data_IF_513138624271
#
_entry.id   IF_513138624271
#
_cell.length_a   1.000
_cell.length_b   1.000
_cell.length_c   1.000
_cell.angle_alpha   90.00
_cell.angle_beta   90.00
_cell.angle_gamma   90.00
#
_symmetry.space_group_name_H-M   'P 1'
#
loop_
_entity.id
_entity.type
_entity.pdbx_description
1 polymer ?
#
# COMPACT_ATOMS: atom_id res chain seq x y z
N UNK A 1 12.38 15.13 4.94
CA UNK A 1 10.79 15.31 4.81
C UNK A 1 10.35 13.65 5.12
N UNK A 2 9.44 13.82 6.06
CA UNK A 2 8.65 12.30 6.03
C UNK A 2 7.04 13.03 5.30
N UNK A 3 6.45 11.94 4.45
CA UNK A 3 5.40 11.98 3.73
C UNK A 3 4.57 12.22 4.27
N UNK A 4 3.75 13.33 4.45
CA UNK A 4 2.51 13.25 4.84
C UNK A 4 1.26 13.16 4.18
N UNK A 5 0.98 11.68 5.01
CA UNK A 5 -0.11 11.30 3.90
C UNK A 5 -1.26 11.80 4.16
N UNK A 6 -1.72 12.07 5.57
CA UNK A 6 -3.48 13.38 5.73
C UNK A 6 -3.39 14.44 4.77
N UNK A 7 -4.48 13.71 3.47
CA UNK A 7 -4.70 15.88 2.83
C UNK A 7 -5.18 16.56 3.12
N UNK A 8 -5.87 16.70 4.37
CA UNK A 8 -6.70 17.56 5.03
C UNK A 8 -7.80 18.14 3.52
N UNK A 9 -7.69 19.18 3.55
CA UNK A 9 -9.00 19.80 1.86
C UNK A 9 -7.30 19.73 0.80
N UNK A 10 -6.52 18.96 0.79
CA UNK A 10 -6.02 18.70 -0.21
C UNK A 10 -6.05 18.08 -1.29
N UNK A 11 -5.65 17.64 -2.35
CA UNK A 11 -5.79 16.53 -3.39
C UNK A 11 -5.78 15.35 -2.78
N UNK A 12 -6.57 14.16 -3.71
CA UNK A 12 -6.42 12.87 -3.26
C UNK A 12 -5.04 12.33 -3.64
N UNK A 13 -4.62 11.83 -3.15
CA UNK A 13 -3.20 10.96 -3.42
C UNK A 13 -2.98 9.75 -3.76
N UNK A 14 -2.51 9.85 -5.56
CA UNK A 14 -2.68 9.23 -6.59
C UNK A 14 -1.66 8.07 -6.22
N UNK A 15 -1.75 6.78 -6.43
CA UNK A 15 -0.91 6.15 -6.54
C UNK A 15 -1.25 4.56 -7.18
N UNK A 16 -0.06 4.49 -8.03
CA UNK A 16 -0.14 3.23 -8.98
C UNK A 16 0.41 2.02 -8.33
N UNK A 17 -0.46 1.15 -8.47
CA UNK A 17 -0.59 -0.39 -7.74
C UNK A 17 0.24 -0.94 -8.78
N UNK A 18 1.71 -1.76 -8.16
CA UNK A 18 2.44 -2.01 -8.68
C UNK A 18 3.38 -1.97 -10.03
N UNK A 19 3.41 -0.35 -10.02
CA UNK A 19 3.50 0.77 -10.41
C UNK A 19 1.84 0.97 -11.57
N UNK A 20 1.94 0.66 -12.73
CA UNK A 20 0.70 0.87 -13.24
C UNK A 20 0.50 -0.40 -13.95
N UNK A 21 -0.13 -1.59 -13.01
CA UNK A 21 0.09 -2.32 -14.11
C UNK A 21 -1.46 -3.13 -14.59
N UNK A 22 -1.94 -2.12 -14.81
CA UNK A 22 -2.82 -2.27 -16.78
C UNK A 22 -2.31 -2.10 -17.38
N UNK A 23 -1.04 -1.36 -17.60
CA UNK A 23 -0.12 -0.62 -18.73
C UNK A 23 1.06 -1.22 -19.00
N UNK A 24 1.54 -2.07 -17.88
CA UNK A 24 3.20 -2.64 -18.27
C UNK A 24 2.65 -4.05 -17.17
N UNK A 25 3.78 -4.97 -17.33
CA UNK A 25 3.79 -6.26 -15.99
C UNK A 25 3.52 -5.69 -14.80
N UNK A 26 3.33 -6.03 -13.84
CA UNK A 26 3.14 -5.49 -12.54
C UNK A 26 4.57 -5.40 -11.28
N UNK A 27 4.84 -4.98 -10.95
CA UNK A 27 6.54 -4.87 -10.21
C UNK A 27 7.53 -4.77 -10.95
N UNK A 28 7.35 -3.97 -12.12
CA UNK A 28 8.59 -3.93 -12.90
C UNK A 28 8.95 -2.55 -13.21
N UNK A 29 9.92 -2.05 -13.79
CA UNK A 29 10.41 -0.52 -13.90
C UNK A 29 9.40 0.00 -14.92
N UNK A 30 9.07 -1.10 -16.37
CA UNK A 30 8.41 -0.34 -17.12
C UNK A 30 6.89 -0.55 -16.37
N UNK A 31 6.53 -0.79 -15.43
CA UNK A 31 5.31 -0.58 -14.92
C UNK A 31 5.29 0.91 -13.90
N UNK A 32 6.41 1.04 -13.20
CA UNK A 32 6.89 2.21 -12.63
C UNK A 32 6.93 3.41 -13.47
N UNK A 33 7.95 3.32 -14.74
CA UNK A 33 7.54 4.41 -15.93
C UNK A 33 6.47 4.93 -16.00
N UNK A 34 5.44 3.86 -16.24
CA UNK A 34 4.13 3.84 -16.91
C UNK A 34 3.24 5.34 -15.92
N UNK A 35 3.76 4.99 -14.51
CA UNK A 35 3.00 5.44 -13.68
C UNK A 35 3.89 6.66 -13.26
N UNK A 36 4.35 7.07 -13.53
CA UNK A 36 5.36 8.16 -13.34
C UNK A 36 5.13 8.92 -14.40
N UNK A 37 4.97 8.35 -15.77
CA UNK A 37 4.73 9.73 -16.91
C UNK A 37 3.00 9.86 -16.73
N UNK A 38 1.96 9.40 -15.99
CA UNK A 38 0.69 9.76 -15.77
C UNK A 38 0.89 10.67 -14.22
N UNK A 39 1.80 11.06 -13.73
CA UNK A 39 2.22 11.87 -12.89
C UNK A 39 1.34 11.67 -11.11
N UNK A 40 1.53 9.75 -11.46
CA UNK A 40 0.84 9.58 -10.03
C UNK A 40 1.78 10.02 -8.31
N UNK A 41 1.54 10.51 -7.62
CA UNK A 41 2.26 10.81 -6.90
C UNK A 41 3.04 9.74 -5.42
N UNK A 42 2.80 8.72 -5.63
CA UNK A 42 3.45 7.31 -5.26
C UNK A 42 3.32 6.00 -6.27
N UNK A 43 3.97 5.42 -6.13
CA UNK A 43 3.81 3.86 -6.29
C UNK A 43 3.78 3.04 -5.58
N UNK A 44 3.13 1.92 -5.90
CA UNK A 44 2.96 0.65 -4.79
C UNK A 44 3.51 -0.86 -5.65
N UNK A 45 4.64 -1.43 -4.35
CA UNK A 45 4.84 -2.29 -4.62
C UNK A 45 5.17 -3.14 -3.68
N UNK A 46 4.75 -4.82 -4.53
CA UNK A 46 4.87 -5.66 -3.54
C UNK A 46 6.25 -6.52 -3.21
N UNK A 47 6.61 -6.29 -2.15
CA UNK A 47 8.14 -6.85 -1.20
C UNK A 47 8.10 -7.77 -1.01
N UNK A 48 8.98 -8.91 -1.32
CA UNK A 48 9.06 -10.39 -0.91
C UNK A 48 10.42 -10.45 -0.62
N UNK A 49 10.41 -11.52 0.43
CA UNK A 49 11.98 -11.57 0.75
C UNK A 49 12.31 -13.16 0.76
N UNK A 50 13.43 -13.56 0.09
CA UNK A 50 13.97 -15.00 -0.31
C UNK A 50 14.62 -15.73 1.23
N UNK A 51 14.28 -16.66 0.99
CA UNK A 51 15.15 -17.75 1.56
C UNK A 51 16.61 -17.22 2.11
N UNK A 52 17.18 -16.60 0.62
CA UNK A 52 18.60 -15.87 0.67
C UNK A 52 18.91 -15.31 1.14
N UNK A 53 17.48 -14.29 1.99
CA UNK A 53 17.61 -13.15 2.38
C UNK A 53 17.87 -11.62 1.29
N UNK A 54 17.52 -12.61 -0.29
CA UNK A 54 17.32 -11.32 -0.77
C UNK A 54 15.97 -11.05 -1.20
N UNK A 55 15.87 -9.91 -1.02
CA UNK A 55 14.47 -9.12 -1.87
C UNK A 55 14.27 -8.84 -3.53
N UNK A 56 12.81 -9.08 -3.74
CA UNK A 56 12.55 -9.18 -5.08
C UNK A 56 10.90 -8.39 -4.84
N UNK A 57 10.54 -8.23 -5.94
CA UNK A 57 9.24 -7.16 -6.40
C UNK A 57 8.30 -8.90 -7.15
N UNK A 58 7.06 -8.65 -5.78
CA UNK A 58 6.84 -9.33 -6.42
C UNK A 58 4.98 -9.94 -5.05
N UNK A 59 3.70 -10.87 -5.65
CA UNK A 59 2.95 -10.30 -4.69
C UNK A 59 2.80 -11.84 -4.03
N UNK A 60 3.48 -12.76 -4.49
CA UNK A 60 3.73 -14.34 -3.86
C UNK A 60 4.88 -14.66 -4.83
N UNK A 61 5.39 -15.54 -3.47
CA UNK A 61 6.20 -17.22 -4.07
C UNK A 61 5.72 -17.76 -5.24
N UNK A 62 4.31 -18.25 -5.69
CA UNK A 62 3.97 -18.40 -6.52
C UNK A 62 3.56 -17.80 -7.91
N UNK A 63 3.45 -16.40 -7.73
CA UNK A 63 3.74 -15.83 -8.75
C UNK A 63 4.91 -15.28 -9.07
N UNK A 64 6.03 -15.24 -8.51
CA UNK A 64 7.48 -15.23 -8.95
C UNK A 64 7.71 -15.83 -9.96
N UNK A 65 7.78 -15.31 -10.96
CA UNK A 65 8.19 -15.33 -12.44
C UNK A 65 10.08 -16.41 -12.35
N UNK A 66 10.62 -17.01 -13.46
CA UNK A 66 11.54 -17.50 -13.45
C UNK A 66 12.79 -16.19 -12.78
N UNK A 67 12.48 -15.16 -13.21
CA UNK A 67 13.57 -13.65 -13.04
C UNK A 67 12.62 -12.77 -12.64
N UNK A 68 11.90 -12.59 -11.63
CA UNK A 68 11.76 -11.04 -10.81
C UNK A 68 12.40 -10.36 -10.71
N UNK A 69 11.48 -9.03 -10.85
CA UNK A 69 12.61 -7.81 -10.62
C UNK A 69 13.31 -7.54 -9.29
N UNK A 70 14.61 -7.19 -9.55
CA UNK A 70 15.61 -6.89 -8.10
C UNK A 70 14.83 -5.57 -7.56
N UNK A 71 14.17 -5.95 -6.24
CA UNK A 71 13.92 -4.58 -5.43
C UNK A 71 15.13 -3.28 -6.08
N UNK A 72 16.03 -3.94 -5.54
CA UNK A 72 17.16 -2.62 -5.93
C UNK A 72 17.28 -2.08 -7.36
N UNK A 73 17.07 -2.66 -8.35
CA UNK A 73 17.10 -2.03 -9.06
C UNK A 73 15.82 -1.18 -9.53
N UNK A 74 14.95 -1.50 -9.19
CA UNK A 74 13.62 -0.23 -8.98
C UNK A 74 14.05 0.89 -8.18
N UNK A 75 14.67 0.57 -6.94
CA UNK A 75 14.56 1.44 -5.42
C UNK A 75 15.38 2.28 -6.49
N UNK A 76 16.91 2.37 -7.03
CA UNK A 76 18.10 2.94 -7.28
C UNK A 76 17.11 3.45 -8.54
N UNK A 77 15.94 3.20 -9.64
CA UNK A 77 15.54 3.94 -10.84
C UNK A 77 14.53 4.91 -9.89
N UNK A 78 13.67 5.08 -8.74
CA UNK A 78 12.89 5.74 -8.30
C UNK A 78 13.67 6.82 -7.68
N UNK A 79 14.86 6.26 -6.96
CA UNK A 79 15.75 7.26 -6.73
C UNK A 79 16.32 8.54 -7.47
N UNK A 80 16.65 8.12 -8.29
CA UNK A 80 17.61 8.43 -9.44
C UNK A 80 16.57 9.18 -10.45
N UNK A 81 15.43 8.84 -10.99
CA UNK A 81 14.82 9.43 -12.07
C UNK A 81 13.74 9.88 -11.28
N UNK A 82 13.01 9.58 -10.29
CA UNK A 82 11.77 10.40 -9.52
C UNK A 82 11.96 10.47 -8.08
N UNK A 83 12.71 11.51 -7.69
CA UNK A 83 13.14 11.70 -6.25
C UNK A 83 11.54 12.65 -5.38
N UNK A 84 10.91 13.13 -6.28
CA UNK A 84 9.85 13.82 -5.68
C UNK A 84 8.47 12.90 -5.39
N UNK A 85 8.52 11.45 -6.06
CA UNK A 85 7.88 10.40 -5.95
C UNK A 85 7.96 9.39 -4.84
N UNK A 86 6.70 9.65 -4.34
CA UNK A 86 6.34 8.88 -3.30
C UNK A 86 6.61 6.81 -3.10
N UNK A 87 7.08 6.17 -2.35
CA UNK A 87 6.77 4.90 -2.31
C UNK A 87 5.88 4.11 -1.59
N UNK A 88 5.09 3.44 -1.71
CA UNK A 88 4.22 2.49 -0.93
C UNK A 88 4.83 0.97 -0.86
N UNK A 89 5.97 0.64 0.05
CA UNK A 89 6.20 -1.44 -0.19
C UNK A 89 5.39 -1.76 0.41
N UNK A 90 4.39 -2.65 -0.15
CA UNK A 90 3.35 -3.54 0.57
C UNK A 90 4.17 -5.29 0.86
N UNK A 91 4.39 -5.04 1.89
CA UNK A 91 5.16 -6.28 2.54
C UNK A 91 4.75 -7.22 2.94
N UNK A 92 4.80 -8.47 1.65
CA UNK A 92 4.04 -9.66 1.91
C UNK A 92 5.21 -10.85 2.96
N UNK A 93 4.41 -10.76 3.88
CA UNK A 93 5.15 -11.72 4.78
C UNK A 93 6.00 -10.76 5.83
N UNK A 94 7.21 -11.71 6.34
CA UNK A 94 8.03 -11.09 7.47
C UNK A 94 9.23 -12.00 7.47
N UNK A 95 9.72 -11.37 8.40
CA UNK A 95 11.79 -11.84 8.69
C UNK A 95 12.86 -11.40 7.46
N UNK A 96 12.58 -10.34 6.77
CA UNK A 96 13.27 -9.56 6.04
C UNK A 96 13.36 -7.88 6.84
N UNK A 97 12.54 -7.41 7.59
CA UNK A 97 12.26 -6.21 7.76
C UNK A 97 13.97 -5.35 8.16
N UNK A 98 15.06 -5.93 8.40
CA UNK A 98 16.39 -5.72 8.05
C UNK A 98 16.67 -4.82 6.84
N UNK A 99 16.72 -5.74 6.16
CA UNK A 99 17.23 -5.93 4.89
C UNK A 99 16.39 -5.11 3.97
N UNK A 100 14.75 -5.17 3.69
CA UNK A 100 14.08 -4.07 3.56
C UNK A 100 14.78 -2.44 3.86
N UNK A 101 14.98 -2.26 5.39
CA UNK A 101 14.87 -0.99 5.81
C UNK A 101 16.61 -0.38 5.40
N UNK A 102 17.50 -1.23 5.37
CA UNK A 102 18.79 -1.38 4.31
C UNK A 102 18.82 -0.87 2.91
N UNK A 103 17.88 -1.53 2.75
CA UNK A 103 17.57 -1.41 0.86
C UNK A 103 17.10 0.41 1.20
N UNK A 104 16.14 0.83 1.87
CA UNK A 104 15.25 1.92 2.05
C UNK A 104 16.33 3.34 2.48
N UNK A 105 17.40 2.94 3.05
CA UNK A 105 18.41 3.49 3.34
C UNK A 105 19.52 4.10 2.47
N UNK A 106 19.65 3.21 1.89
CA UNK A 106 20.78 3.04 1.15
C UNK A 106 20.48 3.81 -0.32
N UNK A 107 19.35 3.39 -0.53
CA UNK A 107 18.54 4.46 -1.97
C UNK A 107 18.16 5.74 -1.25
N UNK A 108 17.96 6.75 -0.04
CA UNK A 108 17.82 7.74 0.35
C UNK A 108 15.70 7.84 0.41
N UNK A 109 15.42 6.19 0.15
CA UNK A 109 14.03 6.26 0.04
C UNK A 109 12.89 6.44 1.71
N UNK A 110 13.43 5.60 2.73
CA UNK A 110 13.13 6.54 4.19
C UNK A 110 12.17 7.47 4.18
N UNK A 111 12.89 8.79 4.17
CA UNK A 111 12.05 10.04 3.95
C UNK A 111 10.14 10.04 3.25
N UNK A 112 10.37 9.04 2.13
CA UNK A 112 9.74 9.40 1.11
C UNK A 112 8.71 7.84 0.89
N UNK A 113 8.97 7.01 2.03
CA UNK A 113 8.65 5.53 1.35
C UNK A 113 7.53 5.23 2.96
N UNK A 114 6.74 4.62 2.78
CA UNK A 114 5.35 3.96 3.88
C UNK A 114 5.73 1.91 3.00
N UNK A 115 6.10 1.18 4.95
CA UNK A 115 5.80 0.28 4.21
C UNK A 115 4.45 0.15 4.68
N UNK A 116 3.61 -0.80 4.06
CA UNK A 116 2.36 -1.63 4.40
C UNK A 116 2.16 -3.03 4.52
N UNK A 117 1.90 -3.46 5.52
CA UNK A 117 1.54 -4.70 5.89
C UNK A 117 0.52 -5.31 6.74
N UNK A 118 0.02 -6.68 6.49
CA UNK A 118 -0.79 -7.04 7.92
C UNK A 118 -0.36 -7.41 9.01
N UNK A 119 1.07 -7.76 8.76
CA UNK A 119 1.61 -7.95 10.00
C UNK A 119 1.83 -7.96 11.18
N UNK A 120 1.79 -7.37 12.42
CA UNK A 120 1.41 -6.64 13.63
C UNK A 120 3.18 -7.20 13.71
N UNK A 121 3.98 -8.29 13.75
CA UNK A 121 4.99 -8.53 14.33
C UNK A 121 6.11 -7.87 13.11
N UNK A 122 5.53 -7.95 11.64
CA UNK A 122 6.79 -6.74 11.17
C UNK A 122 6.73 -5.62 11.35
N UNK A 123 5.74 -5.06 11.60
CA UNK A 123 5.20 -3.28 11.81
C UNK A 123 6.13 -2.79 12.64
N UNK A 124 6.24 -3.71 14.26
CA UNK A 124 6.70 -3.37 15.36
C UNK A 124 8.33 -3.92 14.73
N UNK A 125 8.52 -4.35 14.28
CA UNK A 125 10.14 -4.88 14.08
C UNK A 125 10.78 -3.71 13.22
N UNK A 126 9.78 -2.57 11.80
CA UNK A 126 10.52 -1.89 10.96
C UNK A 126 10.32 -0.74 12.40
N UNK A 127 9.80 -0.69 13.00
CA UNK A 127 9.46 0.47 13.89
C UNK A 127 10.90 0.87 15.20
N UNK A 128 11.01 -0.20 15.21
CA UNK A 128 12.20 -1.15 15.71
C UNK A 128 13.54 -0.50 15.00
N UNK A 129 13.68 -1.33 13.74
CA UNK A 129 14.40 -0.46 13.01
C UNK A 129 14.73 0.44 12.66
N UNK A 130 13.70 1.14 12.40
CA UNK A 130 13.63 2.61 11.60
C UNK A 130 12.43 3.04 12.12
N UNK A 131 12.80 3.89 12.88
CA UNK A 131 11.55 5.03 13.79
C UNK A 131 10.85 5.74 12.47
N UNK A 132 12.00 6.44 11.82
CA UNK A 132 11.25 7.48 10.94
C UNK A 132 10.97 6.97 9.65
N UNK A 133 10.24 5.18 9.56
CA UNK A 133 9.92 4.89 8.44
C UNK A 133 8.24 4.97 8.87
N UNK A 134 7.68 5.68 8.15
CA UNK A 134 6.26 5.63 7.89
C UNK A 134 5.69 4.63 7.22
N UNK A 135 4.28 4.11 8.97
CA UNK A 135 4.00 2.73 7.92
C UNK A 135 2.36 2.51 8.03
N UNK A 136 2.13 2.00 7.55
CA UNK A 136 0.72 1.44 7.04
C UNK A 136 0.01 0.02 7.65
N UNK A 137 -0.98 -0.13 7.94
CA UNK A 137 -1.51 -1.19 8.79
C UNK A 137 -2.65 -1.41 7.38
N UNK A 138 -2.10 -2.77 6.61
CA UNK A 138 -3.17 -3.11 5.96
C UNK A 138 -4.38 -3.91 5.88
N UNK A 139 -5.63 -3.90 5.93
CA UNK A 139 -7.07 -4.38 6.41
C UNK A 139 -7.89 -4.59 5.10
N UNK A 140 -8.87 -6.02 5.16
CA UNK A 140 -8.26 -7.18 5.35
C UNK A 140 -7.25 -8.06 5.33
N UNK A 141 -6.56 -9.11 5.85
CA UNK A 141 -5.72 -9.58 5.95
C UNK A 141 -5.76 -10.58 4.10
N UNK A 142 -4.67 -10.62 3.43
CA UNK A 142 -5.13 -10.99 1.90
C UNK A 142 -5.58 -12.69 2.23
N UNK A 143 -5.41 -13.49 3.29
CA UNK A 143 -5.92 -14.96 3.70
C UNK A 143 -7.35 -14.67 3.37
N UNK A 144 -8.28 -14.00 3.82
CA UNK A 144 -9.20 -14.15 3.11
C UNK A 144 -10.00 -14.24 2.37
N UNK A 145 -8.81 -14.00 0.92
CA UNK A 145 -9.69 -14.51 -0.57
C UNK A 145 -10.59 -13.42 -0.54
N UNK A 146 -10.67 -12.46 0.07
CA UNK A 146 -11.87 -11.06 -0.37
C UNK A 146 -11.12 -10.99 -1.72
N UNK A 147 -10.14 -10.62 -2.10
CA UNK A 147 -9.72 -9.87 -3.62
C UNK A 147 -9.89 -10.74 -4.84
N UNK A 148 -10.41 -12.55 -4.78
CA UNK A 148 -10.35 -13.06 -5.69
C UNK A 148 -11.90 -12.97 -6.57
N UNK A 149 -11.96 -12.31 -7.61
CA UNK A 149 -13.18 -12.32 -8.15
C UNK A 149 -14.41 -13.46 -8.61
N UNK A 150 -13.57 -14.52 -8.14
CA UNK A 150 -14.50 -15.73 -8.54
C UNK A 150 -15.80 -16.22 -7.83
N UNK A 151 -15.58 -16.11 -6.14
CA UNK A 151 -16.55 -15.79 -5.25
C UNK A 151 -17.49 -15.19 -4.83
N UNK A 152 -17.70 -14.42 -5.41
CA UNK A 152 -18.54 -13.07 -5.41
C UNK A 152 -19.94 -13.21 -4.14
N UNK A 153 -20.83 -14.72 -5.03
CA UNK A 153 -22.09 -14.51 -3.57
C UNK A 153 -22.17 -14.74 -2.56
N UNK A 154 -21.01 -15.93 -2.37
CA UNK A 154 -20.82 -16.24 -0.77
C UNK A 154 -19.75 -15.54 0.13
N UNK A 155 -19.33 -14.25 -0.05
CA UNK A 155 -18.54 -13.29 0.04
C UNK A 155 -19.23 -11.98 0.49
N UNK A 156 -20.42 -11.85 -0.15
CA UNK A 156 -21.27 -10.47 0.67
C UNK A 156 -21.69 -10.68 1.66
N UNK A 157 -22.46 -11.76 2.49
CA UNK A 157 -22.61 -11.09 3.95
C UNK A 157 -21.38 -10.77 4.99
N UNK A 158 -20.16 -12.03 4.30
CA UNK A 158 -18.89 -11.96 5.17
C UNK A 158 -18.87 -10.07 4.89
N UNK A 159 -18.43 -9.67 3.56
CA UNK A 159 -17.71 -8.44 3.65
C UNK A 159 -18.86 -7.41 4.11
N UNK A 160 -20.38 -7.39 4.29
CA UNK A 160 -21.16 -6.88 4.41
C UNK A 160 -21.07 -5.99 5.90
N UNK A 161 -20.54 -7.69 6.98
CA UNK A 161 -20.28 -7.65 8.52
C UNK A 161 -18.98 -6.98 8.59
N UNK A 162 -18.20 -7.12 7.84
CA UNK A 162 -16.64 -6.64 7.83
C UNK A 162 -16.64 -5.18 7.72
N UNK A 163 -18.29 -4.48 6.92
CA UNK A 163 -17.86 -3.09 6.70
C UNK A 163 -18.91 -2.57 7.27
N UNK A 164 -19.74 -3.62 8.50
CA UNK A 164 -20.70 -2.52 9.37
C UNK A 164 -19.16 -2.76 10.62
N UNK A 165 -18.38 -3.56 10.71
CA UNK A 165 -17.84 -3.56 12.18
C UNK A 165 -16.61 -3.11 12.31
N UNK A 166 -16.13 -2.54 11.16
CA UNK A 166 -14.82 -1.70 10.27
C UNK A 166 -14.63 -0.52 11.66
N UNK A 167 -15.59 0.07 11.54
CA UNK A 167 -15.42 1.72 12.25
C UNK A 167 -15.36 1.16 13.72
N UNK A 168 -15.44 -0.02 14.29
CA UNK A 168 -15.26 -0.26 15.88
C UNK A 168 -14.08 -0.79 16.02
N UNK A 169 -13.68 -1.40 14.74
CA UNK A 169 -11.98 -2.21 14.84
C UNK A 169 -11.01 -1.22 14.37
N UNK A 170 -10.85 -0.16 13.90
CA UNK A 170 -10.41 0.97 13.84
C UNK A 170 -9.53 1.26 14.48
N UNK A 171 -9.84 0.96 15.72
CA UNK A 171 -9.04 1.42 17.03
C UNK A 171 -7.80 0.22 17.05
N UNK A 172 -8.40 -1.14 17.19
CA UNK A 172 -7.03 -2.44 17.64
C UNK A 172 -6.55 -2.52 16.35
N UNK A 173 -6.91 -2.10 14.86
CA UNK A 173 -6.29 -1.81 13.88
C UNK A 173 -5.44 -1.01 14.09
N UNK A 174 -5.13 0.44 14.31
CA UNK A 174 -3.91 1.37 14.21
C UNK A 174 -3.27 1.33 15.67
N UNK A 175 -4.20 1.34 16.37
CA UNK A 175 -3.46 0.88 18.16
C UNK A 175 -2.02 0.41 18.15
N UNK A 176 -2.84 -0.96 18.15
CA UNK A 176 -1.84 -2.04 18.15
C UNK A 176 -0.36 -1.77 17.38
N UNK A 177 -0.06 -1.16 16.40
CA UNK A 177 0.66 -1.17 15.58
C UNK A 177 1.13 -0.08 15.22
N UNK A 178 0.58 1.26 16.05
CA UNK A 178 0.84 2.24 15.84
C UNK A 178 1.62 2.65 14.90
N UNK A 179 0.31 2.99 13.32
CA UNK A 179 0.48 3.29 12.40
C UNK A 179 0.11 5.15 12.11
N UNK A 180 0.74 5.63 11.47
CA UNK A 180 0.69 6.32 10.64
C UNK A 180 -0.61 6.69 9.40
N UNK A 181 -1.11 5.26 8.90
CA UNK A 181 -1.96 5.20 7.49
C UNK A 181 -2.41 3.72 7.94
N UNK A 182 -3.48 3.92 7.22
CA UNK A 182 -3.91 1.99 6.97
C UNK A 182 -4.44 2.07 5.27
N UNK A 183 -3.94 1.07 4.87
CA UNK A 183 -4.35 0.81 3.35
C UNK A 183 -5.25 -0.50 3.61
N UNK A 184 -6.95 -0.05 2.81
CA UNK A 184 -8.13 -0.38 3.44
C UNK A 184 -8.39 -1.45 2.14
N UNK A 185 -9.26 -1.97 1.88
CA UNK A 185 -9.74 -2.78 1.00
C UNK A 185 -11.20 -1.74 0.42
N UNK A 186 -11.05 -0.92 -0.51
CA UNK A 186 -12.33 0.07 -0.88
C UNK A 186 -13.87 -0.13 -0.71
N UNK A 187 -13.79 -1.34 -0.82
CA UNK A 187 -15.40 -2.03 -0.56
C UNK A 187 -16.24 -2.54 1.04
N UNK A 188 -14.70 -2.02 1.69
CA UNK A 188 -15.14 -2.07 3.23
C UNK A 188 -15.15 -0.23 3.80
N UNK A 189 -14.85 0.68 3.63
CA UNK A 189 -14.60 1.89 3.39
C UNK A 189 -16.10 2.29 3.46
N UNK A 190 -16.60 2.86 5.10
CA UNK A 190 -17.43 4.14 5.37
C UNK A 190 -17.12 5.75 5.70
N UNK A 191 -17.66 6.08 5.92
CA UNK A 191 -17.51 7.68 6.57
C UNK A 191 -16.73 7.70 7.88
N UNK A 192 -18.00 6.56 9.08
CA UNK A 192 -17.38 6.82 9.57
C UNK A 192 -15.88 5.99 9.99
N UNK A 193 -15.35 4.93 9.49
CA UNK A 193 -14.57 4.46 9.63
C UNK A 193 -13.27 5.76 8.66
N UNK A 194 -13.48 6.38 8.19
CA UNK A 194 -12.31 7.61 7.80
C UNK A 194 -12.64 8.35 8.77
N UNK A 195 -13.57 8.71 9.46
CA UNK A 195 -13.36 9.99 10.83
C UNK A 195 -12.64 9.30 11.98
N UNK A 196 -12.99 7.80 11.79
CA UNK A 196 -12.06 7.28 13.35
C UNK A 196 -10.52 7.48 13.04
N UNK A 197 -10.00 6.80 11.73
CA UNK A 197 -8.61 6.87 11.52
C UNK A 197 -8.69 8.68 11.72
N UNK A 198 -8.75 9.38 11.33
CA UNK A 198 -8.43 11.09 11.44
C UNK A 198 -8.43 11.25 12.47
N UNK A 199 -9.90 10.82 13.25
CA UNK A 199 -9.27 11.53 14.56
C UNK A 199 -8.17 11.14 15.43
N UNK A 200 -7.20 10.31 14.85
CA UNK A 200 -6.41 9.38 15.55
C UNK A 200 -4.88 9.86 14.77
N UNK A 201 -5.27 10.60 13.61
CA UNK A 201 -3.87 11.37 13.02
C UNK A 201 -3.69 10.10 11.78
N UNK A 202 -4.33 9.86 11.74
CA UNK A 202 -4.27 8.26 10.71
C UNK A 202 -4.76 8.70 9.44
N UNK A 203 -4.02 8.24 8.44
CA UNK A 203 -4.38 8.25 6.80
C UNK A 203 -5.46 7.25 6.33
N UNK A 204 -5.98 6.94 5.72
CA UNK A 204 -7.09 6.43 4.90
C UNK A 204 -6.04 6.17 3.24
N UNK A 205 -5.67 4.76 3.24
CA UNK A 205 -5.51 4.47 1.49
C UNK A 205 -6.08 3.55 1.03
N UNK A 206 -7.00 3.51 -0.16
CA UNK A 206 -7.99 2.84 -0.37
C UNK A 206 -7.30 1.58 -1.26
N UNK A 207 -7.56 0.59 -1.40
CA UNK A 207 -7.25 -0.02 -2.48
C UNK A 207 -8.53 -1.52 -2.83
N UNK A 208 -7.98 -2.00 -3.95
CA UNK A 208 -7.76 -1.55 -5.59
C UNK A 208 -9.05 -0.81 -6.14
N UNK A 209 -8.72 0.22 -6.51
CA UNK A 209 -10.13 1.02 -7.11
C UNK A 209 -9.52 1.07 -8.92
N UNK A 210 -9.98 0.58 -9.57
CA UNK A 210 -10.10 0.46 -11.02
C UNK A 210 -11.61 0.98 -11.63
N UNK A 211 -12.60 1.62 -11.18
CA UNK A 211 -13.60 2.33 -11.69
C UNK A 211 -13.79 3.68 -10.99
N UNK A 212 -14.42 4.70 -11.63
CA UNK A 212 -14.78 6.11 -11.52
C UNK A 212 -15.48 6.10 -10.91
N UNK A 213 -16.53 5.56 -10.32
CA UNK A 213 -17.71 5.46 -9.50
C UNK A 213 -17.01 5.44 -8.23
N UNK A 214 -16.79 4.40 -8.05
CA UNK A 214 -15.98 3.62 -6.44
C UNK A 214 -14.71 4.64 -6.55
N UNK A 215 -14.13 5.66 -7.43
CA UNK A 215 -13.17 6.98 -7.23
C UNK A 215 -13.94 7.99 -6.86
N UNK A 216 -14.81 8.39 -6.91
CA UNK A 216 -15.48 9.73 -6.75
C UNK A 216 -16.40 9.51 -4.79
N UNK A 217 -16.78 8.13 -5.41
CA UNK A 217 -17.31 7.91 -3.99
C UNK A 217 -16.65 7.53 -2.79
N UNK A 218 -15.26 7.45 -2.57
CA UNK A 218 -14.11 7.30 -1.84
C UNK A 218 -13.40 9.00 -1.39
N UNK A 219 -13.71 9.83 -2.37
CA UNK A 219 -13.22 11.27 -2.34
C UNK A 219 -14.14 11.92 -2.16
N UNK A 220 -15.76 11.63 -1.94
CA UNK A 220 -16.55 12.30 -0.91
C UNK A 220 -16.76 11.87 -0.10
N UNK A 221 -16.54 10.44 0.73
CA UNK A 221 -15.72 9.34 1.66
C UNK A 221 -14.85 10.22 2.71
N UNK A 222 -13.87 11.13 1.99
CA UNK A 222 -12.55 11.57 2.56
C UNK A 222 -11.29 10.58 3.01
N UNK A 223 -11.26 9.66 2.39
CA UNK A 223 -10.15 9.05 2.10
C UNK A 223 -8.68 9.70 1.48
N UNK A 224 -7.72 9.33 1.70
CA UNK A 224 -6.74 10.57 1.55
C UNK A 224 -5.64 10.16 0.62
N UNK A 225 -5.51 8.81 -0.02
CA UNK A 225 -5.15 8.32 -1.37
C UNK A 225 -5.81 6.95 -1.98
N UNK A 226 -6.09 6.50 -3.38
CA UNK A 226 -6.07 5.96 -3.68
C UNK A 226 -5.08 5.24 -4.54
N UNK A 227 -5.26 3.69 -4.34
CA UNK A 227 -4.38 2.89 -4.97
C UNK A 227 -4.95 1.53 -6.13
N UNK A 228 -4.37 2.20 -8.03
CA UNK A 228 -5.36 1.74 -8.46
C UNK A 228 -4.28 0.78 -9.93
N UNK A 229 -4.88 -0.30 -10.54
CA UNK A 229 -4.17 -0.86 -11.68
C UNK A 229 -3.85 0.53 -12.54
N UNK A 230 -4.52 1.24 -13.09
CA UNK A 230 -4.47 1.95 -14.22
C UNK A 230 -4.58 3.49 -13.35
N UNK A 231 -3.81 3.96 -13.82
CA UNK A 231 -3.56 5.90 -13.16
C UNK A 231 -4.55 6.78 -14.34
N UNK A 232 -4.74 6.48 -15.53
CA UNK A 232 -5.34 7.27 -16.48
C UNK A 232 -7.03 6.95 -15.73
N UNK A 233 -7.45 6.57 -14.67
CA UNK A 233 -8.20 6.66 -13.52
C UNK A 233 -8.44 8.45 -12.70
N UNK A 234 -7.51 8.82 -13.01
CA UNK A 234 -7.39 10.21 -11.80
C UNK A 234 -7.45 11.46 -12.86
#
# INVERSE_FOLDING_TARGET
MTVSLLRGNGPLLRIGHRGAAALAPANTIAAVEAALALGVDMVELDVLGRPDRTLVLGHSHRELEAEPAALEDVFAFLSEQSPGTGLLADVKGGGFERELVEALRRHDLVGRAVASTYGLGTLRALRELEPGLTRSRTYPPSRLGLGRRRFVPVFGPVRAGLRLTLPSRIEAIVGEAEVSATTLDHRLITRAAVERCHSRGVAVLAWTVNDRAALRKLDGLGVDGVITDDPRLF
#
